data_IF_688627763532
#
_entry.id   IF_688627763532
#
_cell.length_a   1.000
_cell.length_b   1.000
_cell.length_c   1.000
_cell.angle_alpha   90.00
_cell.angle_beta   90.00
_cell.angle_gamma   90.00
#
_symmetry.space_group_name_H-M   'P 1'
#
loop_
_entity.id
_entity.type
_entity.pdbx_description
1 polymer ?
#
# COMPACT_ATOMS: atom_id res chain seq x y z
N UNK A 1 -43.91 -13.30 -20.04
CA UNK A 1 -42.92 -12.36 -20.23
C UNK A 1 -41.57 -11.95 -19.56
N UNK A 2 -40.57 -12.10 -20.25
CA UNK A 2 -39.70 -12.46 -20.14
C UNK A 2 -38.62 -11.00 -19.70
N UNK A 3 -38.23 -10.66 -18.56
CA UNK A 3 -37.72 -9.58 -18.06
C UNK A 3 -35.64 -9.52 -18.46
N UNK A 4 -35.54 -8.56 -19.29
CA UNK A 4 -33.92 -8.26 -20.02
C UNK A 4 -33.09 -8.28 -18.55
N UNK A 5 -32.12 -9.23 -18.51
CA UNK A 5 -31.38 -9.37 -17.64
C UNK A 5 -30.26 -8.76 -18.18
N UNK A 6 -29.49 -7.75 -17.32
CA UNK A 6 -28.45 -6.65 -17.96
C UNK A 6 -27.10 -7.71 -17.35
N UNK A 7 -26.64 -8.42 -18.31
CA UNK A 7 -25.12 -9.01 -18.04
C UNK A 7 -24.61 -8.46 -17.63
N UNK A 8 -23.99 -6.95 -17.95
CA UNK A 8 -22.71 -5.79 -17.16
C UNK A 8 -22.89 -5.83 -15.87
N UNK A 9 -24.33 -5.90 -15.56
CA UNK A 9 -24.43 -5.69 -13.92
C UNK A 9 -23.71 -6.82 -13.25
N UNK A 10 -24.12 -7.85 -14.01
CA UNK A 10 -23.58 -9.68 -13.60
C UNK A 10 -22.16 -9.55 -13.23
N UNK A 11 -22.03 -9.03 -14.38
CA UNK A 11 -20.48 -9.23 -14.61
C UNK A 11 -19.61 -8.43 -13.49
N UNK A 12 -20.33 -6.85 -13.80
CA UNK A 12 -19.46 -6.02 -12.64
C UNK A 12 -19.86 -6.77 -11.06
N UNK A 13 -20.81 -7.00 -10.64
CA UNK A 13 -21.15 -7.41 -9.34
C UNK A 13 -20.01 -9.00 -8.96
N UNK A 14 -19.94 -9.93 -10.14
CA UNK A 14 -18.61 -11.04 -10.46
C UNK A 14 -17.32 -10.27 -9.27
N UNK A 15 -17.01 -9.26 -10.55
CA UNK A 15 -15.63 -8.35 -10.74
C UNK A 15 -15.60 -8.03 -9.45
N UNK A 16 -16.55 -7.83 -8.99
CA UNK A 16 -16.45 -6.86 -7.06
C UNK A 16 -16.17 -7.81 -5.94
N UNK A 17 -16.87 -8.83 -6.13
CA UNK A 17 -17.01 -10.07 -4.85
C UNK A 17 -15.79 -11.04 -5.52
N UNK A 18 -14.90 -10.94 -6.51
CA UNK A 18 -13.93 -11.84 -6.53
C UNK A 18 -12.55 -10.54 -6.04
N UNK A 19 -12.64 -9.30 -6.09
CA UNK A 19 -11.52 -8.03 -5.63
C UNK A 19 -11.79 -8.35 -4.02
N UNK A 20 -12.81 -8.42 -3.48
CA UNK A 20 -13.38 -8.44 -1.75
C UNK A 20 -12.62 -9.89 -1.64
N UNK A 21 -12.94 -11.10 -2.20
CA UNK A 21 -12.21 -12.14 -1.70
C UNK A 21 -11.09 -11.93 -1.92
N UNK A 22 -10.18 -11.64 -2.96
CA UNK A 22 -8.39 -11.55 -3.34
C UNK A 22 -8.24 -10.11 -1.96
N UNK A 23 -8.99 -9.60 -1.63
CA UNK A 23 -8.71 -8.49 -0.50
C UNK A 23 -8.67 -9.19 0.83
N UNK A 24 -9.70 -9.72 1.35
CA UNK A 24 -9.37 -10.69 2.12
C UNK A 24 -8.33 -11.83 2.48
N UNK A 25 -8.30 -12.51 1.23
CA UNK A 25 -6.98 -13.30 0.99
C UNK A 25 -5.74 -12.40 1.18
N UNK A 26 -5.46 -11.65 1.26
CA UNK A 26 -4.70 -10.42 1.07
C UNK A 26 -4.18 -10.37 2.37
N UNK A 27 -5.27 -9.99 3.18
CA UNK A 27 -5.40 -9.34 4.70
C UNK A 27 -4.58 -10.87 5.10
N UNK A 28 -5.57 -11.90 5.35
CA UNK A 28 -4.51 -13.25 6.21
C UNK A 28 -3.97 -13.35 5.23
N UNK A 29 -3.00 -13.32 4.30
CA UNK A 29 -1.89 -14.43 4.04
C UNK A 29 -0.90 -13.04 4.64
N UNK A 30 -1.12 -12.11 4.24
CA UNK A 30 -0.09 -11.00 4.29
C UNK A 30 0.20 -10.40 5.61
N UNK A 31 -1.13 -10.31 6.63
CA UNK A 31 -0.86 -9.21 7.79
C UNK A 31 -1.33 -8.36 7.72
N UNK A 32 -0.50 -7.60 6.68
CA UNK A 32 -0.89 -6.38 6.14
C UNK A 32 -0.74 -5.74 5.19
N UNK A 33 -2.32 -4.75 5.06
CA UNK A 33 -2.71 -4.86 3.47
C UNK A 33 -2.00 -3.31 2.88
N UNK A 34 -1.96 -3.29 1.59
CA UNK A 34 -1.14 -2.68 0.27
C UNK A 34 -1.11 -1.00 1.30
N UNK A 35 -1.93 -0.67 2.04
CA UNK A 35 -2.29 0.96 2.42
C UNK A 35 -1.18 1.33 3.55
N UNK A 36 -1.20 -0.37 4.55
CA UNK A 36 -0.61 -0.26 5.73
C UNK A 36 1.28 -0.60 5.34
N UNK A 37 1.52 -1.13 4.01
CA UNK A 37 2.73 -1.23 3.90
C UNK A 37 3.25 0.26 3.10
N UNK A 38 2.85 0.54 2.94
CA UNK A 38 3.06 2.18 2.01
C UNK A 38 3.07 2.89 2.92
N UNK A 39 2.04 2.67 3.90
CA UNK A 39 2.57 3.77 5.31
C UNK A 39 3.88 3.73 5.71
N UNK A 40 3.88 2.54 6.05
CA UNK A 40 5.27 2.22 7.16
C UNK A 40 6.57 2.73 6.13
N UNK A 41 6.60 2.55 4.58
CA UNK A 41 7.71 2.69 3.88
C UNK A 41 7.98 4.21 4.14
N UNK A 42 6.87 4.71 3.54
CA UNK A 42 6.78 6.53 3.77
C UNK A 42 7.54 6.75 5.30
N UNK A 43 6.98 6.37 6.39
CA UNK A 43 7.74 6.49 7.71
C UNK A 43 9.01 6.59 7.89
N UNK A 44 9.37 4.68 7.36
CA UNK A 44 10.66 4.59 7.15
C UNK A 44 11.56 5.52 6.41
N UNK A 45 10.82 5.87 5.14
CA UNK A 45 11.81 6.90 4.60
C UNK A 45 11.89 7.97 5.08
N UNK A 46 10.83 8.72 5.44
CA UNK A 46 11.28 10.08 6.26
C UNK A 46 12.19 9.77 7.62
N UNK A 47 12.06 8.62 8.41
CA UNK A 47 12.88 8.61 9.81
C UNK A 47 14.25 8.26 8.93
N UNK A 48 14.99 8.21 7.57
CA UNK A 48 15.97 8.03 7.18
C UNK A 48 16.43 9.39 6.54
N UNK A 49 15.40 9.63 5.83
CA UNK A 49 15.77 11.11 5.44
C UNK A 49 16.29 11.92 6.92
N UNK A 50 15.62 12.19 8.30
CA UNK A 50 15.64 12.75 9.39
C UNK A 50 16.84 12.33 9.83
N UNK A 51 17.25 11.36 9.74
CA UNK A 51 18.51 10.68 10.48
C UNK A 51 19.92 10.95 9.73
N UNK A 52 19.26 11.52 7.97
CA UNK A 52 20.69 11.63 7.22
C UNK A 52 20.67 12.76 7.79
N UNK A 53 19.52 13.84 7.41
CA UNK A 53 19.94 15.23 7.86
C UNK A 53 20.25 15.68 9.35
N UNK A 54 19.84 14.87 9.93
CA UNK A 54 20.72 15.24 11.49
C UNK A 54 22.20 14.39 11.38
N UNK A 55 22.59 13.62 10.73
CA UNK A 55 24.40 13.56 10.65
C UNK A 55 24.75 14.70 9.81
N UNK A 56 25.11 15.31 10.98
CA UNK A 56 26.25 15.87 10.76
C UNK A 56 27.61 15.21 9.99
N UNK A 57 27.99 15.68 8.90
CA UNK A 57 28.76 15.17 8.26
C UNK A 57 30.28 15.52 9.57
N UNK A 58 30.34 13.85 9.93
CA UNK A 58 31.52 14.03 10.89
C UNK A 58 32.78 14.12 9.47
N UNK A 59 32.77 15.57 9.18
CA UNK A 59 33.81 15.84 8.31
C UNK A 59 35.02 16.34 9.36
N UNK A 60 35.96 15.67 10.26
CA UNK A 60 36.70 15.93 10.56
C UNK A 60 37.77 16.93 9.72
N UNK A 61 38.01 17.13 8.83
CA UNK A 61 39.13 17.23 7.89
C UNK A 61 38.57 19.33 7.63
N UNK A 62 37.73 20.00 7.96
CA UNK A 62 37.24 21.10 7.40
C UNK A 62 37.07 22.05 8.42
N UNK A 63 38.18 21.43 9.52
CA UNK A 63 38.55 22.73 10.69
C UNK A 63 40.52 22.33 10.32
N UNK A 64 40.80 23.38 9.52
CA UNK A 64 42.31 23.99 9.79
C UNK A 64 42.91 24.27 8.13
#
# INVERSE_FOLDING_TARGET
MAEPINLNKFRKAKARAEKDQRAKENRAKFGRTKAEKSLDKTRADKARDQADGHRLQDDPEDRG
#
